data_IF_949041241878
#
_entry.id   IF_949041241878
#
_cell.length_a   1.000
_cell.length_b   1.000
_cell.length_c   1.000
_cell.angle_alpha   90.00
_cell.angle_beta   90.00
_cell.angle_gamma   90.00
#
_symmetry.space_group_name_H-M   'P 1'
#
loop_
_entity.id
_entity.type
_entity.pdbx_description
1 polymer ?
#
# COMPACT_ATOMS: atom_id res chain seq x y z
N UNK A 1 3.43 -7.40 11.45
CA UNK A 1 4.38 -6.95 10.25
C UNK A 1 3.78 -7.79 8.83
N UNK A 2 4.30 -7.07 8.08
CA UNK A 2 3.44 -7.81 6.39
C UNK A 2 4.74 -8.76 6.60
N UNK A 3 4.12 -9.76 6.03
CA UNK A 3 5.45 -10.94 5.98
C UNK A 3 4.60 -12.09 3.97
N UNK A 4 5.88 -12.58 4.26
CA UNK A 4 5.49 -13.25 2.82
C UNK A 4 6.44 -14.77 3.54
N UNK A 5 5.39 -15.62 2.25
CA UNK A 5 5.49 -16.98 3.33
C UNK A 5 6.56 -17.30 2.00
N UNK A 6 7.72 -18.38 2.47
CA UNK A 6 8.28 -18.53 0.86
C UNK A 6 8.73 -20.10 1.31
N UNK A 7 8.42 -21.22 0.23
CA UNK A 7 8.99 -22.66 0.46
C UNK A 7 10.20 -22.92 0.14
N UNK A 8 10.50 -23.52 0.63
CA UNK A 8 12.11 -24.28 0.46
C UNK A 8 12.35 -25.11 -0.61
N UNK A 9 12.03 -25.66 -0.52
CA UNK A 9 12.75 -27.04 -1.73
C UNK A 9 11.65 -26.76 -2.81
N UNK A 10 12.51 -26.83 -4.29
CA UNK A 10 11.86 -26.70 -5.31
C UNK A 10 11.88 -25.15 -5.61
N UNK A 11 11.52 -24.32 -4.55
CA UNK A 11 11.06 -22.86 -5.35
C UNK A 11 12.07 -21.91 -4.72
N UNK A 12 13.07 -22.37 -3.71
CA UNK A 12 14.65 -21.64 -3.36
C UNK A 12 15.34 -22.24 -3.21
N UNK A 13 15.27 -24.02 -2.92
CA UNK A 13 16.36 -24.31 -2.79
C UNK A 13 16.33 -26.04 -4.07
N UNK A 14 17.57 -25.87 -4.71
CA UNK A 14 17.36 -26.91 -6.03
C UNK A 14 17.83 -27.88 -5.30
N UNK A 15 17.41 -29.27 -5.03
CA UNK A 15 17.79 -30.56 -4.03
C UNK A 15 17.86 -31.44 -5.42
N UNK A 16 17.91 -31.41 -6.67
CA UNK A 16 18.43 -31.98 -7.53
C UNK A 16 19.52 -33.09 -7.58
N UNK A 17 20.75 -32.85 -7.03
CA UNK A 17 22.18 -33.78 -6.64
C UNK A 17 21.74 -34.83 -5.69
N UNK A 18 20.91 -34.33 -4.63
CA UNK A 18 20.75 -35.69 -3.69
C UNK A 18 19.18 -36.40 -3.51
N UNK A 19 18.94 -36.08 -4.90
CA UNK A 19 17.49 -37.15 -5.41
C UNK A 19 18.14 -38.82 -5.29
N UNK A 20 18.62 -38.55 -6.03
CA UNK A 20 19.29 -39.85 -6.08
C UNK A 20 19.83 -40.92 -4.63
N UNK A 21 19.57 -40.21 -3.61
CA UNK A 21 19.65 -40.63 -2.36
C UNK A 21 18.12 -41.13 -1.49
N UNK A 22 17.29 -40.78 -2.49
CA UNK A 22 15.72 -40.66 -2.10
C UNK A 22 15.40 -39.92 -1.24
N UNK A 23 14.15 -39.33 -1.70
CA UNK A 23 13.63 -38.33 -0.97
C UNK A 23 13.22 -39.17 0.67
N UNK A 24 13.05 -38.34 1.65
CA UNK A 24 12.51 -39.11 3.06
C UNK A 24 13.58 -39.94 3.62
N UNK A 25 14.90 -40.20 2.63
CA UNK A 25 16.09 -40.96 3.42
C UNK A 25 16.42 -40.16 4.63
N UNK A 26 17.39 -40.65 5.67
CA UNK A 26 18.11 -40.21 6.57
C UNK A 26 19.79 -39.67 5.85
N UNK A 27 20.02 -39.68 4.86
CA UNK A 27 20.85 -40.02 3.59
C UNK A 27 20.59 -38.56 2.59
N UNK A 28 19.33 -38.43 2.49
CA UNK A 28 18.67 -37.08 1.67
C UNK A 28 18.97 -36.37 2.80
N UNK A 29 18.86 -35.81 3.93
CA UNK A 29 18.63 -35.02 4.61
C UNK A 29 20.68 -35.10 5.59
N UNK A 30 20.80 -35.53 5.52
CA UNK A 30 22.64 -35.26 5.87
C UNK A 30 23.27 -33.96 5.79
N UNK A 31 23.94 -33.39 6.89
CA UNK A 31 24.11 -31.93 6.78
C UNK A 31 25.09 -31.67 5.77
N UNK A 32 25.62 -32.76 5.39
CA UNK A 32 27.17 -32.83 3.99
C UNK A 32 26.15 -32.17 2.94
N UNK A 33 25.26 -33.19 2.69
CA UNK A 33 24.18 -33.06 1.50
C UNK A 33 23.55 -31.78 1.29
N UNK A 34 22.69 -31.51 2.04
CA UNK A 34 21.98 -30.09 2.33
C UNK A 34 22.72 -29.18 2.33
N UNK A 35 24.32 -29.02 2.70
CA UNK A 35 24.84 -27.77 2.48
C UNK A 35 25.38 -27.55 1.17
N UNK A 36 25.64 -28.42 -0.15
CA UNK A 36 25.64 -28.76 -1.49
C UNK A 36 24.27 -28.19 -2.37
N UNK A 37 23.16 -28.23 -1.43
CA UNK A 37 22.23 -27.88 -2.53
C UNK A 37 22.57 -26.14 -2.77
N UNK A 38 22.27 -25.87 -3.89
CA UNK A 38 22.13 -24.70 -4.67
C UNK A 38 21.16 -24.07 -4.68
N UNK A 39 21.35 -22.58 -4.35
CA UNK A 39 20.30 -21.74 -4.63
C UNK A 39 19.41 -21.64 -5.83
N UNK A 40 18.40 -21.37 -6.26
CA UNK A 40 17.60 -21.17 -7.36
C UNK A 40 17.76 -19.82 -7.77
N UNK A 41 18.39 -19.56 -8.94
CA UNK A 41 18.89 -18.61 -9.50
C UNK A 41 17.64 -17.05 -9.90
N UNK A 42 18.84 -16.14 -9.26
CA UNK A 42 17.87 -15.23 -8.84
C UNK A 42 17.05 -15.18 -7.25
N UNK A 43 17.11 -15.80 -7.01
CA UNK A 43 16.07 -15.83 -5.65
C UNK A 43 16.67 -15.20 -4.32
N UNK A 44 17.74 -15.39 -4.38
CA UNK A 44 18.54 -14.52 -3.52
C UNK A 44 18.33 -12.84 -3.05
N UNK A 45 18.30 -12.24 -4.42
CA UNK A 45 18.71 -11.09 -4.95
C UNK A 45 17.10 -10.58 -4.35
N UNK A 46 16.19 -11.25 -4.84
CA UNK A 46 14.78 -11.22 -5.06
C UNK A 46 14.13 -11.03 -3.46
N UNK A 47 14.58 -11.97 -2.43
CA UNK A 47 14.06 -12.46 -1.63
C UNK A 47 15.44 -10.99 -0.59
N UNK A 48 16.49 -10.84 -0.67
CA UNK A 48 16.90 -9.54 0.32
C UNK A 48 16.39 -8.56 -0.38
N UNK A 49 15.99 -8.04 -1.53
CA UNK A 49 15.32 -6.63 -2.09
C UNK A 49 13.83 -6.71 -1.03
N UNK A 50 12.92 -7.82 -1.29
CA UNK A 50 11.72 -8.24 -0.52
C UNK A 50 11.58 -7.89 1.43
N UNK A 51 13.18 -8.39 1.98
CA UNK A 51 13.39 -7.98 3.47
C UNK A 51 13.30 -6.88 3.78
N UNK A 52 13.75 -6.42 2.93
CA UNK A 52 13.56 -4.59 3.30
C UNK A 52 12.36 -3.89 3.72
N UNK A 53 11.08 -4.76 2.89
CA UNK A 53 9.77 -4.19 3.44
C UNK A 53 8.85 -5.32 4.29
N UNK A 54 9.31 -6.66 4.45
CA UNK A 54 8.25 -7.68 4.55
C UNK A 54 9.74 -8.76 5.49
N UNK A 55 9.08 -9.55 6.65
CA UNK A 55 9.41 -10.28 7.06
C UNK A 55 9.35 -11.62 6.27
N UNK A 56 10.38 -12.58 6.13
CA UNK A 56 10.55 -12.99 5.16
C UNK A 56 10.03 -14.81 6.23
N UNK A 57 9.49 -15.19 6.04
CA UNK A 57 9.08 -16.91 6.62
C UNK A 57 9.32 -17.75 5.76
N UNK A 58 10.55 -18.39 6.22
CA UNK A 58 10.47 -19.91 5.48
C UNK A 58 9.74 -20.97 5.67
N UNK A 59 9.34 -21.93 4.98
CA UNK A 59 8.71 -22.75 5.16
C UNK A 59 9.43 -24.24 4.22
N UNK A 60 9.81 -25.38 4.71
CA UNK A 60 10.39 -26.33 4.38
C UNK A 60 10.16 -28.10 4.69
N UNK A 61 9.83 -28.19 3.92
CA UNK A 61 9.30 -29.76 3.93
C UNK A 61 10.60 -30.74 4.15
N UNK A 62 10.97 -30.43 5.60
CA UNK A 62 12.32 -31.31 6.05
C UNK A 62 11.96 -31.83 7.68
N UNK A 63 12.96 -32.71 7.89
CA UNK A 63 12.62 -32.88 9.65
C UNK A 63 13.31 -31.82 10.25
N UNK A 64 12.37 -31.87 11.33
CA UNK A 64 12.71 -30.87 12.47
C UNK A 64 14.45 -30.62 13.09
N UNK A 65 15.08 -31.67 13.15
CA UNK A 65 16.44 -32.46 13.28
C UNK A 65 17.17 -31.41 12.39
N UNK A 66 16.80 -30.51 11.01
CA UNK A 66 17.42 -29.78 9.69
C UNK A 66 17.80 -28.62 10.31
N UNK A 67 16.94 -28.11 10.88
CA UNK A 67 17.20 -26.73 11.71
C UNK A 67 17.81 -26.06 11.44
N UNK A 68 18.97 -26.51 12.24
CA UNK A 68 20.27 -26.08 12.12
C UNK A 68 21.49 -25.38 10.78
N UNK A 69 20.90 -26.85 9.95
CA UNK A 69 22.02 -27.20 8.61
C UNK A 69 21.31 -25.96 7.73
N UNK A 70 19.91 -26.15 7.73
CA UNK A 70 19.30 -24.93 6.89
C UNK A 70 18.89 -23.41 7.22
N UNK A 71 19.51 -23.08 8.53
CA UNK A 71 19.96 -22.21 8.92
C UNK A 71 21.28 -21.70 8.17
N UNK A 72 22.49 -22.77 8.29
CA UNK A 72 23.24 -22.68 8.06
C UNK A 72 23.54 -21.89 6.53
N UNK A 73 22.57 -23.21 5.49
CA UNK A 73 22.37 -23.47 4.45
C UNK A 73 21.73 -21.70 3.76
N UNK A 74 20.99 -21.13 4.43
CA UNK A 74 20.23 -20.12 4.16
C UNK A 74 21.35 -18.94 3.81
N UNK A 75 22.54 -19.22 4.59
CA UNK A 75 23.46 -17.49 5.27
C UNK A 75 24.45 -18.29 4.30
N UNK A 76 24.85 -19.39 4.02
CA UNK A 76 25.77 -19.32 3.36
C UNK A 76 25.40 -19.18 1.65
N UNK A 77 24.57 -19.05 1.45
CA UNK A 77 23.83 -18.84 0.48
C UNK A 77 23.40 -17.70 -0.09
N UNK A 78 23.39 -16.74 0.90
CA UNK A 78 22.96 -15.23 1.22
C UNK A 78 21.49 -14.53 1.30
N UNK A 79 20.60 -15.45 1.76
CA UNK A 79 19.64 -15.67 1.55
C UNK A 79 19.12 -13.99 3.43
N UNK A 80 18.16 -13.53 2.95
CA UNK A 80 17.83 -12.77 4.41
C UNK A 80 17.36 -13.17 5.59
N UNK A 81 17.67 -12.75 6.64
CA UNK A 81 17.31 -13.71 8.01
C UNK A 81 15.72 -13.81 8.02
N UNK A 82 14.95 -14.35 8.33
CA UNK A 82 13.94 -14.69 8.94
C UNK A 82 13.45 -16.12 9.15
N UNK A 83 12.04 -16.32 9.97
CA UNK A 83 11.75 -16.90 11.09
C UNK A 83 11.74 -18.75 9.82
N UNK A 84 12.09 -19.68 10.57
CA UNK A 84 12.20 -20.95 9.33
C UNK A 84 11.52 -21.75 10.10
N UNK A 85 10.41 -22.38 10.01
CA UNK A 85 9.46 -23.49 10.55
C UNK A 85 9.32 -24.83 9.46
N UNK A 86 10.19 -25.92 9.88
CA UNK A 86 10.28 -27.06 9.19
C UNK A 86 9.20 -28.11 9.50
N UNK A 87 8.82 -29.20 8.56
CA UNK A 87 7.60 -29.93 9.02
C UNK A 87 7.74 -31.00 7.63
N UNK A 88 8.03 -32.28 8.17
CA UNK A 88 8.14 -33.19 7.43
C UNK A 88 6.81 -33.65 6.31
N UNK A 89 5.49 -33.95 7.11
CA UNK A 89 4.08 -34.24 6.58
C UNK A 89 3.57 -32.62 6.00
N UNK A 90 2.59 -33.01 5.00
CA UNK A 90 2.01 -31.69 4.68
C UNK A 90 0.75 -31.31 5.91
N UNK A 91 0.29 -32.31 6.70
CA UNK A 91 -0.60 -31.96 7.50
C UNK A 91 0.14 -31.27 8.55
N UNK A 92 1.53 -31.50 9.36
CA UNK A 92 1.84 -30.61 9.80
C UNK A 92 2.61 -29.65 9.50
N UNK A 93 2.75 -29.49 8.36
CA UNK A 93 2.79 -27.88 7.35
C UNK A 93 1.73 -27.49 7.33
N UNK A 94 0.33 -27.67 7.05
CA UNK A 94 -0.69 -27.39 7.45
C UNK A 94 -1.16 -26.96 8.57
N UNK A 95 -1.03 -27.31 9.90
CA UNK A 95 -1.44 -27.13 11.08
C UNK A 95 0.22 -25.90 11.68
N UNK A 96 1.40 -25.87 10.89
CA UNK A 96 2.26 -24.91 11.18
C UNK A 96 1.46 -22.90 10.94
N UNK A 97 1.00 -23.55 9.69
CA UNK A 97 0.53 -22.41 8.49
C UNK A 97 -0.56 -21.38 9.39
N UNK A 98 -1.33 -22.31 9.49
CA UNK A 98 -2.45 -22.23 10.55
C UNK A 98 -2.15 -21.01 11.70
N UNK A 99 -1.23 -22.08 12.40
CA UNK A 99 -0.65 -21.44 13.85
C UNK A 99 0.17 -19.88 13.45
N UNK A 100 0.84 -19.67 12.09
CA UNK A 100 1.62 -19.03 11.70
C UNK A 100 0.54 -17.65 11.45
N UNK A 101 -0.62 -17.88 10.89
CA UNK A 101 -1.43 -16.90 10.75
C UNK A 101 -2.05 -15.68 11.49
N UNK A 102 -1.86 -16.19 13.02
CA UNK A 102 -2.14 -15.19 13.92
C UNK A 102 -1.05 -14.42 14.74
N UNK A 103 0.40 -15.01 13.75
CA UNK A 103 1.41 -14.14 14.11
C UNK A 103 1.66 -12.95 13.09
N UNK A 104 1.72 -13.09 11.87
CA UNK A 104 1.65 -12.67 10.76
C UNK A 104 0.56 -12.61 9.65
N UNK A 105 1.01 -11.41 9.07
CA UNK A 105 -0.16 -10.33 8.47
C UNK A 105 0.79 -10.84 7.15
N UNK A 106 0.51 -12.04 6.32
CA UNK A 106 0.63 -12.21 5.01
C UNK A 106 0.27 -11.98 3.74
N UNK A 107 1.21 -11.21 3.28
CA UNK A 107 0.68 -10.35 2.13
C UNK A 107 0.41 -11.47 0.14
N UNK A 108 1.91 -12.76 0.59
CA UNK A 108 2.12 -13.67 -0.39
C UNK A 108 2.72 -14.65 0.16
N UNK A 109 2.64 -15.92 -0.88
CA UNK A 109 3.18 -16.89 -0.57
C UNK A 109 4.03 -17.29 -1.84
N UNK A 110 5.19 -18.20 -1.72
CA UNK A 110 5.95 -18.24 -2.50
C UNK A 110 6.21 -19.39 -3.01
N UNK A 111 5.65 -20.82 -3.58
CA UNK A 111 6.10 -21.82 -3.69
C UNK A 111 6.61 -22.08 -5.47
N UNK A 112 6.45 -23.60 -5.62
CA UNK A 112 6.55 -24.36 -6.56
C UNK A 112 5.48 -24.88 -7.11
N UNK A 113 4.79 -25.61 -5.84
CA UNK A 113 3.86 -26.73 -6.27
C UNK A 113 2.31 -26.27 -6.46
N UNK A 114 1.41 -26.96 -6.71
CA UNK A 114 0.08 -26.66 -6.46
C UNK A 114 -0.62 -26.85 -5.05
N UNK A 115 0.21 -28.18 -4.18
CA UNK A 115 -0.18 -28.14 -2.64
C UNK A 115 0.47 -27.08 -2.06
N UNK A 116 1.41 -25.69 -2.10
CA UNK A 116 2.16 -25.07 -1.87
C UNK A 116 0.56 -23.72 -1.97
N UNK A 117 -0.43 -24.06 -3.23
CA UNK A 117 -1.54 -22.84 -3.09
C UNK A 117 -2.11 -23.38 -1.94
N UNK A 118 -2.47 -24.58 -1.45
CA UNK A 118 -3.14 -24.92 -0.19
C UNK A 118 -2.87 -24.11 0.98
N UNK A 119 -1.49 -24.05 1.52
CA UNK A 119 -1.61 -22.96 2.16
C UNK A 119 -1.31 -21.61 2.12
N UNK A 120 -1.29 -21.29 0.40
CA UNK A 120 -1.24 -20.18 0.26
C UNK A 120 -3.08 -19.60 0.61
N UNK A 121 -4.05 -20.42 0.29
CA UNK A 121 -5.15 -19.78 0.49
C UNK A 121 -5.46 -20.07 2.04
N UNK A 122 -5.24 -21.01 2.49
CA UNK A 122 -5.24 -21.09 4.25
C UNK A 122 -5.14 -19.66 5.01
N UNK A 123 -4.18 -18.80 4.44
CA UNK A 123 -3.80 -17.71 4.96
C UNK A 123 -4.41 -16.57 4.36
N UNK A 124 -4.92 -16.85 2.95
CA UNK A 124 -5.51 -15.81 2.42
C UNK A 124 -5.12 -14.75 1.89
N UNK A 125 -3.71 -15.03 1.55
CA UNK A 125 -2.49 -14.32 0.70
C UNK A 125 -2.05 -14.27 -1.06
N UNK A 126 -1.68 -13.74 -1.52
CA UNK A 126 -1.05 -13.98 -3.07
C UNK A 126 -0.50 -14.61 -3.25
N UNK A 127 -0.91 -15.81 -4.13
CA UNK A 127 0.02 -17.17 -4.26
C UNK A 127 0.58 -16.71 -5.74
N UNK A 128 2.19 -16.89 -4.99
CA UNK A 128 2.74 -17.30 -6.31
C UNK A 128 3.77 -18.15 -6.94
N UNK A 129 3.35 -19.01 -7.81
CA UNK A 129 3.57 -20.33 -8.10
C UNK A 129 4.56 -20.68 -9.03
N UNK A 130 6.07 -20.65 -9.19
CA UNK A 130 7.02 -20.63 -9.91
C UNK A 130 7.39 -22.04 -10.48
N UNK A 131 8.26 -21.98 -11.32
CA UNK A 131 9.10 -23.19 -12.20
C UNK A 131 9.67 -23.85 -10.73
N UNK A 132 9.41 -25.06 -10.87
CA UNK A 132 10.34 -25.90 -9.34
C UNK A 132 11.97 -25.83 -10.34
N UNK A 133 12.57 -25.43 -9.31
CA UNK A 133 14.26 -25.30 -9.67
C UNK A 133 14.80 -24.24 -11.06
N UNK A 134 13.41 -23.74 -11.19
CA UNK A 134 13.89 -22.00 -12.43
C UNK A 134 12.71 -21.51 -12.62
N UNK A 135 12.30 -20.98 -11.48
CA UNK A 135 11.63 -19.97 -11.34
C UNK A 135 11.74 -18.65 -11.87
N UNK A 136 10.96 -17.83 -12.75
CA UNK A 136 11.27 -16.52 -12.75
C UNK A 136 10.89 -15.57 -11.48
N UNK A 137 11.80 -15.42 -10.56
CA UNK A 137 12.01 -14.16 -10.01
C UNK A 137 12.11 -12.57 -10.22
N UNK A 138 12.35 -12.60 -11.33
CA UNK A 138 12.23 -10.93 -11.59
C UNK A 138 10.98 -10.10 -11.45
N UNK A 139 9.80 -11.24 -11.68
CA UNK A 139 8.90 -10.56 -11.71
C UNK A 139 7.88 -10.64 -10.17
N UNK A 140 8.36 -10.87 -9.09
CA UNK A 140 7.98 -11.26 -7.98
C UNK A 140 7.78 -9.85 -7.46
N UNK A 141 9.09 -9.56 -7.08
CA UNK A 141 8.48 -8.16 -6.13
C UNK A 141 7.08 -7.22 -6.83
N UNK A 142 7.66 -7.17 -8.40
CA UNK A 142 5.72 -6.46 -9.01
C UNK A 142 4.86 -6.79 -8.60
N UNK A 143 4.27 -8.30 -8.71
CA UNK A 143 3.36 -8.79 -8.67
C UNK A 143 2.80 -8.61 -6.85
N UNK A 144 3.86 -8.55 -6.13
CA UNK A 144 3.94 -8.41 -4.96
C UNK A 144 3.25 -7.00 -4.44
N UNK A 145 3.44 -5.84 -5.15
CA UNK A 145 3.52 -4.39 -4.48
C UNK A 145 2.12 -4.17 -5.48
N UNK A 146 1.44 -4.52 -7.00
CA UNK A 146 0.96 -4.37 -7.94
C UNK A 146 -0.71 -5.20 -6.84
N UNK A 147 -0.77 -6.18 -6.58
CA UNK A 147 -1.48 -6.88 -5.39
C UNK A 147 -1.75 -6.35 -3.85
N UNK A 148 -0.52 -5.80 -3.44
CA UNK A 148 -1.04 -5.02 -2.26
C UNK A 148 -1.18 -3.39 -2.51
N UNK A 149 -1.41 -2.84 -3.31
CA UNK A 149 -1.45 -1.62 -4.13
C UNK A 149 -3.45 -2.15 -4.23
N UNK A 150 -3.75 -2.98 -5.09
CA UNK A 150 -5.00 -3.13 -5.12
C UNK A 150 -5.86 -4.01 -4.20
N UNK A 151 -4.60 -4.62 -3.10
CA UNK A 151 -6.04 -4.15 -1.74
C UNK A 151 -6.16 -3.09 -0.56
N UNK A 152 -5.40 -2.07 -1.08
CA UNK A 152 -5.06 -0.72 -0.33
C UNK A 152 -6.09 0.05 -1.14
N UNK A 153 -6.48 0.05 -2.40
CA UNK A 153 -7.55 0.95 -3.07
C UNK A 153 -8.66 -0.31 -2.71
N UNK A 154 -8.78 -1.36 -2.48
CA UNK A 154 -10.07 -2.27 -2.43
C UNK A 154 -10.29 -1.40 -0.53
N UNK A 155 -9.72 -1.82 0.72
CA UNK A 155 -9.72 -1.04 1.53
C UNK A 155 -10.01 0.23 1.61
N UNK A 156 -9.37 1.18 0.65
CA UNK A 156 -10.01 2.59 0.76
C UNK A 156 -11.23 2.97 0.28
N UNK A 157 -11.73 2.00 -0.75
CA UNK A 157 -13.29 2.32 -1.41
C UNK A 157 -14.16 1.67 -0.33
N UNK A 158 -13.93 0.49 0.47
CA UNK A 158 -14.50 -0.29 1.06
C UNK A 158 -15.28 1.01 2.58
N UNK A 159 -13.83 1.50 3.03
CA UNK A 159 -14.16 2.64 4.13
C UNK A 159 -14.44 3.76 3.75
N UNK A 160 -14.08 4.62 2.35
CA UNK A 160 -15.05 5.61 1.91
C UNK A 160 -16.08 5.00 1.58
N UNK A 161 -17.05 4.13 1.03
CA UNK A 161 -17.91 3.76 1.09
C UNK A 161 -19.43 3.95 1.95
N UNK A 162 -18.76 3.12 3.04
CA UNK A 162 -19.05 3.07 4.30
C UNK A 162 -19.35 4.41 5.14
N UNK A 163 -18.56 5.16 5.23
CA UNK A 163 -18.50 6.57 5.86
C UNK A 163 -19.74 7.12 4.77
N UNK A 164 -19.59 7.55 3.26
CA UNK A 164 -20.77 7.89 2.41
C UNK A 164 -22.24 7.60 2.93
N UNK A 165 -22.21 5.93 2.75
CA UNK A 165 -23.56 5.42 3.06
C UNK A 165 -24.12 5.83 4.71
N UNK A 166 -23.12 6.23 5.54
CA UNK A 166 -23.39 6.90 6.93
C UNK A 166 -23.70 7.97 6.88
N UNK A 167 -23.00 9.14 6.27
CA UNK A 167 -23.16 10.29 6.23
C UNK A 167 -24.66 10.70 5.42
N UNK A 168 -24.80 10.09 4.48
CA UNK A 168 -26.09 9.95 3.46
C UNK A 168 -27.41 9.97 3.97
N UNK A 169 -27.53 8.97 5.37
CA UNK A 169 -28.75 8.67 5.63
C UNK A 169 -29.41 9.54 6.57
N UNK A 170 -27.98 10.40 7.49
CA UNK A 170 -28.39 10.94 8.15
C UNK A 170 -27.91 12.87 7.95
N UNK A 171 -27.27 12.98 7.29
CA UNK A 171 -26.84 14.39 6.68
C UNK A 171 -28.58 15.16 6.06
N UNK A 172 -29.33 14.68 5.33
CA UNK A 172 -30.27 15.32 4.86
C UNK A 172 -31.26 15.39 5.39
N UNK A 173 -31.25 14.75 7.19
CA UNK A 173 -32.59 14.56 7.86
C UNK A 173 -31.79 15.88 8.60
N UNK A 174 -31.04 16.11 9.11
CA UNK A 174 -30.47 17.15 9.52
C UNK A 174 -30.60 18.31 8.82
N UNK A 175 -30.08 18.33 7.48
CA UNK A 175 -30.36 19.70 6.53
C UNK A 175 -31.61 20.00 6.63
N UNK A 176 -32.71 18.75 6.44
CA UNK A 176 -34.14 19.06 6.64
C UNK A 176 -34.79 20.24 7.83
N UNK A 177 -33.83 19.78 8.83
CA UNK A 177 -34.37 20.07 10.19
C UNK A 177 -33.36 21.43 10.36
N UNK A 178 -32.40 21.99 10.07
CA UNK A 178 -31.63 23.43 10.13
C UNK A 178 -31.11 24.24 8.99
N UNK A 179 -31.99 23.93 7.95
CA UNK A 179 -31.56 24.38 6.16
C UNK A 179 -30.17 24.52 6.45
N UNK A 180 -29.68 26.09 5.60
CA UNK A 180 -28.21 25.98 5.36
C UNK A 180 -27.26 26.52 6.23
N UNK A 181 -27.90 27.16 7.30
CA UNK A 181 -27.26 27.11 8.71
C UNK A 181 -26.03 26.29 8.92
N UNK A 182 -26.94 25.26 8.35
CA UNK A 182 -25.90 23.99 8.98
C UNK A 182 -24.79 23.67 8.65
N UNK A 183 -24.46 23.95 7.15
CA UNK A 183 -23.36 24.01 6.17
C UNK A 183 -22.59 25.01 6.41
N UNK A 184 -22.99 26.42 6.75
CA UNK A 184 -21.82 27.32 7.48
C UNK A 184 -21.30 27.29 8.61
N UNK A 185 -22.28 26.64 9.70
CA UNK A 185 -21.86 25.79 10.98
C UNK A 185 -20.88 25.07 11.17
N UNK A 186 -20.72 24.29 10.19
CA UNK A 186 -19.86 23.26 9.79
C UNK A 186 -18.78 23.63 9.14
N UNK A 187 -18.60 24.59 8.21
CA UNK A 187 -17.72 25.33 7.53
C UNK A 187 -16.55 26.42 8.91
N UNK A 188 -17.59 27.13 9.52
CA UNK A 188 -16.68 28.06 10.48
C UNK A 188 -16.15 26.45 11.57
N UNK A 189 -16.46 25.68 11.60
CA UNK A 189 -16.20 24.45 12.73
C UNK A 189 -14.72 24.05 11.76
N UNK A 190 -14.70 24.06 10.30
CA UNK A 190 -13.53 23.48 9.51
C UNK A 190 -12.72 24.45 9.90
N UNK A 191 -12.78 25.74 9.37
CA UNK A 191 -12.08 26.54 9.91
C UNK A 191 -11.98 26.70 10.98
N UNK A 192 -11.80 26.74 12.30
CA UNK A 192 -11.26 27.14 13.15
C UNK A 192 -10.43 25.68 13.10
N UNK A 193 -10.92 24.60 13.34
CA UNK A 193 -10.25 23.72 13.29
C UNK A 193 -8.52 23.32 12.88
N UNK A 194 -8.67 24.72 11.38
CA UNK A 194 -8.13 24.75 10.19
C UNK A 194 -6.75 25.72 11.38
N UNK A 195 -7.21 26.77 11.73
CA UNK A 195 -6.49 27.75 11.97
C UNK A 195 -5.67 27.11 13.20
N UNK A 196 -6.47 26.44 14.12
CA UNK A 196 -5.81 26.15 15.74
C UNK A 196 -5.11 25.06 15.15
N UNK A 197 -4.89 24.18 14.43
CA UNK A 197 -3.81 23.46 13.72
C UNK A 197 -2.59 24.58 12.53
N UNK A 198 -2.73 25.15 12.23
CA UNK A 198 -2.02 26.44 11.54
C UNK A 198 -0.39 26.20 11.75
N UNK A 199 -0.25 26.08 12.61
CA UNK A 199 1.26 26.34 12.93
C UNK A 199 2.05 25.00 13.18
N UNK A 200 1.07 24.00 13.47
CA UNK A 200 1.66 22.55 13.61
C UNK A 200 1.92 22.05 12.35
N UNK A 201 0.90 22.29 11.71
CA UNK A 201 1.00 21.99 9.95
C UNK A 201 2.54 22.45 9.19
N UNK A 202 2.33 23.99 9.30
CA UNK A 202 3.27 24.87 8.61
C UNK A 202 4.70 24.14 8.96
N UNK A 203 5.08 23.67 10.26
CA UNK A 203 5.98 23.27 10.44
C UNK A 203 6.31 21.91 9.61
N UNK A 204 5.44 20.98 9.92
CA UNK A 204 5.31 19.29 9.69
C UNK A 204 5.79 19.87 7.62
N UNK A 205 4.65 20.47 7.10
CA UNK A 205 4.71 20.72 5.21
C UNK A 205 6.20 21.89 5.13
N UNK A 206 6.97 22.29 5.73
CA UNK A 206 7.99 23.05 5.68
C UNK A 206 9.25 21.89 5.91
N UNK A 207 9.24 21.00 6.93
CA UNK A 207 10.15 19.95 6.72
C UNK A 207 10.02 18.70 5.91
N UNK A 208 8.97 18.78 5.14
CA UNK A 208 8.73 18.05 4.82
C UNK A 208 9.31 18.10 2.68
N UNK A 209 9.01 19.56 2.72
CA UNK A 209 9.31 20.19 1.60
C UNK A 209 10.87 20.03 1.56
N UNK A 210 11.82 20.86 2.58
CA UNK A 210 13.15 20.89 2.82
C UNK A 210 13.87 19.56 2.86
N UNK A 211 13.22 18.53 3.24
CA UNK A 211 14.00 17.05 3.02
C UNK A 211 13.68 16.18 1.49
N UNK A 212 13.01 17.15 0.95
CA UNK A 212 12.81 16.83 -0.46
C UNK A 212 13.63 17.84 -1.45
N UNK A 213 14.21 18.61 -0.77
CA UNK A 213 15.22 20.07 -1.47
C UNK A 213 13.80 20.73 -2.32
N UNK A 214 12.86 21.29 -1.99
CA UNK A 214 11.77 21.79 -2.75
C UNK A 214 11.49 22.70 -2.33
N UNK A 215 11.07 24.09 -2.98
CA UNK A 215 10.79 25.39 -2.54
C UNK A 215 9.41 25.84 -2.42
N UNK A 216 8.81 26.10 -1.31
CA UNK A 216 7.55 26.13 -1.14
C UNK A 216 6.94 27.59 -2.09
N UNK A 217 8.31 28.54 -2.27
CA UNK A 217 7.11 29.55 -3.43
C UNK A 217 7.57 29.63 -5.30
N UNK A 218 7.83 28.21 -5.18
CA UNK A 218 7.83 27.83 -6.43
C UNK A 218 6.91 26.80 -6.36
N UNK A 219 5.95 26.88 -7.56
CA UNK A 219 4.79 25.76 -7.00
C UNK A 219 4.89 24.99 -8.34
N UNK A 220 6.22 24.48 -8.72
CA UNK A 220 6.55 23.37 -9.63
C UNK A 220 7.47 22.56 -8.68
N UNK A 221 7.84 23.15 -7.51
CA UNK A 221 8.24 21.85 -6.45
C UNK A 221 6.87 21.88 -5.68
N UNK A 222 6.09 22.62 -5.62
CA UNK A 222 4.94 22.13 -4.67
C UNK A 222 4.48 20.87 -5.27
N UNK A 223 3.87 21.06 -7.05
CA UNK A 223 3.53 19.97 -7.61
C UNK A 223 4.04 18.91 -7.50
N UNK A 224 5.62 18.43 -7.52
CA UNK A 224 5.98 17.76 -7.24
C UNK A 224 5.88 17.11 -5.66
N UNK A 225 5.86 17.79 -4.72
CA UNK A 225 5.49 17.28 -3.45
C UNK A 225 4.35 16.81 -3.28
N UNK A 226 2.97 17.15 -4.11
CA UNK A 226 1.89 16.55 -4.13
C UNK A 226 2.02 15.15 -4.94
N UNK A 227 2.74 15.18 -5.93
CA UNK A 227 2.52 14.01 -7.21
C UNK A 227 3.62 13.14 -5.84
N UNK A 228 4.41 13.31 -5.30
CA UNK A 228 5.13 12.24 -4.11
C UNK A 228 4.07 11.81 -3.31
N UNK A 229 3.50 12.95 -2.54
CA UNK A 229 2.37 12.43 -1.46
C UNK A 229 1.46 11.50 -2.13
N UNK A 230 0.73 11.81 -3.47
CA UNK A 230 -0.14 11.03 -3.70
C UNK A 230 0.55 9.50 -4.60
N UNK A 231 1.82 9.42 -4.56
CA UNK A 231 2.22 8.06 -4.55
C UNK A 231 2.94 7.38 -3.51
N UNK A 232 2.73 7.99 -2.10
CA UNK A 232 2.86 7.25 -0.82
C UNK A 232 1.39 6.56 -0.82
N UNK A 233 1.45 5.35 -1.83
CA UNK A 233 0.14 4.57 -1.79
C UNK A 233 0.06 3.57 -0.25
N UNK A 234 1.07 3.60 0.06
CA UNK A 234 1.39 3.23 1.52
C UNK A 234 0.47 3.40 2.37
N UNK A 235 0.86 5.15 2.62
CA UNK A 235 0.20 5.66 3.69
C UNK A 235 -0.74 6.50 3.49
N UNK A 236 -1.12 6.71 2.22
CA UNK A 236 -1.94 7.72 1.75
C UNK A 236 -3.61 7.03 1.85
N UNK A 237 -4.72 7.50 1.85
CA UNK A 237 -6.12 6.99 2.67
C UNK A 237 -7.22 7.16 1.20
N UNK A 238 -6.10 8.04 0.18
CA UNK A 238 -7.11 8.55 -0.67
C UNK A 238 -6.66 7.95 -1.84
N UNK A 239 -5.16 7.07 -1.75
CA UNK A 239 -4.72 6.01 -2.96
C UNK A 239 -5.92 5.59 -3.48
N UNK A 240 -5.74 5.62 -5.04
CA UNK A 240 -6.93 4.72 -5.90
C UNK A 240 -7.77 5.71 -5.68
N UNK A 241 -8.85 6.34 -5.12
CA UNK A 241 -9.72 7.29 -5.10
C UNK A 241 -10.29 8.64 -5.94
N UNK A 242 -8.86 8.86 -6.38
CA UNK A 242 -9.21 9.47 -7.33
C UNK A 242 -7.95 9.97 -8.42
N UNK A 243 -8.42 10.12 -9.59
CA UNK A 243 -7.52 10.07 -11.11
C UNK A 243 -6.80 11.51 -10.88
N UNK A 244 -5.48 12.07 -10.21
CA UNK A 244 -5.38 13.30 -10.63
C UNK A 244 -4.13 13.76 -11.64
N UNK A 245 -3.78 14.94 -12.47
CA UNK A 245 -2.92 15.34 -13.74
C UNK A 245 -2.91 16.69 -13.06
N UNK A 246 -0.76 16.80 -12.53
CA UNK A 246 -0.85 17.72 -12.03
C UNK A 246 0.11 18.62 -13.40
N UNK A 247 -0.14 19.59 -13.66
CA UNK A 247 0.71 20.91 -14.42
C UNK A 247 0.77 21.64 -13.37
N UNK A 248 2.38 22.12 -13.46
CA UNK A 248 2.88 23.59 -13.39
C UNK A 248 3.93 24.46 -13.59
N UNK A 249 4.03 25.71 -13.37
CA UNK A 249 4.94 27.02 -13.74
C UNK A 249 5.27 27.42 -12.47
N UNK A 250 6.36 27.97 -11.79
CA UNK A 250 6.75 28.74 -10.95
C UNK A 250 5.06 29.41 -9.95
N UNK A 251 4.77 29.96 -10.48
CA UNK A 251 3.70 30.77 -10.05
C UNK A 251 2.15 30.23 -10.19
N UNK A 252 2.09 29.26 -10.89
CA UNK A 252 0.29 28.62 -11.17
C UNK A 252 0.40 27.22 -11.06
N UNK A 253 -0.15 26.36 -10.51
CA UNK A 253 -0.21 24.96 -10.53
C UNK A 253 -1.98 24.41 -10.72
N UNK A 254 -2.04 23.39 -11.56
CA UNK A 254 -3.43 22.78 -11.78
C UNK A 254 -3.40 21.55 -11.55
N UNK A 255 -4.60 21.18 -10.77
CA UNK A 255 -4.50 19.84 -10.39
C UNK A 255 -6.11 19.49 -11.22
N UNK A 256 -6.28 18.59 -12.19
CA UNK A 256 -7.32 18.48 -13.30
C UNK A 256 -7.41 16.78 -12.27
N UNK A 257 -8.44 16.50 -11.76
CA UNK A 257 -9.04 14.96 -11.42
C UNK A 257 -9.85 14.51 -12.07
N UNK A 258 -9.70 13.67 -13.08
CA UNK A 258 -10.95 13.31 -13.61
C UNK A 258 -11.86 12.09 -13.66
N UNK A 259 -11.34 11.59 -12.07
CA UNK A 259 -12.27 10.50 -11.60
C UNK A 259 -12.27 10.61 -10.03
N UNK A 260 -13.38 10.70 -9.51
CA UNK A 260 -13.56 10.93 -7.84
C UNK A 260 -14.19 10.36 -6.98
N UNK A 261 -14.16 9.15 -6.59
CA UNK A 261 -14.72 8.04 -5.99
C UNK A 261 -15.57 8.68 -4.84
N UNK A 262 -15.85 10.23 -4.56
CA UNK A 262 -16.86 10.91 -3.36
C UNK A 262 -17.35 11.54 -4.13
N UNK A 263 -17.58 11.30 -5.32
CA UNK A 263 -18.54 12.33 -6.02
C UNK A 263 -19.35 11.08 -6.49
N UNK A 264 -18.51 9.88 -7.00
CA UNK A 264 -19.42 9.05 -7.73
C UNK A 264 -20.48 8.15 -6.68
N UNK A 265 -19.70 8.27 -5.22
CA UNK A 265 -20.65 7.77 -4.38
C UNK A 265 -21.89 8.41 -3.54
N UNK A 266 -21.43 10.04 -3.39
CA UNK A 266 -22.68 10.78 -3.12
C UNK A 266 -23.88 10.80 -4.30
N UNK A 267 -23.03 10.84 -5.48
CA UNK A 267 -24.38 10.49 -6.65
C UNK A 267 -25.12 9.13 -6.77
N UNK A 268 -24.53 8.16 -6.35
CA UNK A 268 -25.20 7.27 -6.39
C UNK A 268 -25.74 7.06 -4.84
N UNK A 269 -25.60 7.84 -3.79
CA UNK A 269 -26.75 8.35 -2.72
C UNK A 269 -27.63 9.42 -3.13
N UNK A 270 -27.82 9.82 -4.46
CA UNK A 270 -28.70 10.89 -4.41
C UNK A 270 -28.84 12.09 -4.23
N UNK A 271 -27.63 12.61 -3.17
CA UNK A 271 -27.48 13.59 -2.77
C UNK A 271 -25.98 14.25 -2.53
N UNK A 272 -25.42 14.83 -4.22
CA UNK A 272 -24.40 15.24 -4.64
C UNK A 272 -24.08 16.79 -3.58
N UNK A 273 -25.32 16.92 -3.68
CA UNK A 273 -25.27 19.06 -3.35
C UNK A 273 -24.73 18.91 -1.86
N UNK A 274 -24.88 17.38 -1.01
CA UNK A 274 -24.95 17.47 0.26
C UNK A 274 -23.39 17.54 0.46
N UNK A 275 -23.03 16.26 -0.89
CA UNK A 275 -21.69 15.49 -1.19
C UNK A 275 -20.64 17.19 -1.39
N UNK A 276 -20.90 17.49 -1.80
CA UNK A 276 -20.21 19.59 -2.36
C UNK A 276 -19.91 19.85 -0.79
N UNK A 277 -21.24 20.38 -0.35
CA UNK A 277 -20.59 20.88 0.81
C UNK A 277 -19.72 20.09 1.97
N UNK A 278 -19.69 19.53 2.04
CA UNK A 278 -18.77 18.22 3.35
C UNK A 278 -17.76 18.10 2.60
N UNK A 279 -17.31 17.74 1.34
CA UNK A 279 -16.27 17.36 0.77
C UNK A 279 -15.06 18.50 -0.25
N UNK A 280 -15.98 19.07 -1.18
CA UNK A 280 -15.64 20.16 -1.71
C UNK A 280 -15.46 21.54 -1.35
N UNK A 281 -16.66 22.26 -0.84
CA UNK A 281 -16.67 23.43 -0.04
C UNK A 281 -15.09 23.87 0.67
N UNK A 282 -14.93 22.59 1.49
CA UNK A 282 -13.74 22.86 2.44
C UNK A 282 -12.67 22.89 1.91
N UNK A 283 -12.25 22.33 0.82
CA UNK A 283 -11.12 22.56 0.09
C UNK A 283 -10.68 24.05 -0.05
N UNK A 284 -11.21 25.21 0.08
CA UNK A 284 -10.91 26.21 0.23
C UNK A 284 -10.61 26.46 1.66
N UNK A 285 -10.78 26.16 2.25
CA UNK A 285 -10.21 26.21 3.74
C UNK A 285 -8.79 25.78 3.46
N UNK A 286 -8.50 24.64 3.26
CA UNK A 286 -7.20 23.82 3.56
C UNK A 286 -6.23 24.80 2.43
N UNK A 287 -6.23 25.00 0.92
CA UNK A 287 -6.23 25.03 0.00
C UNK A 287 -6.07 26.55 -0.73
N UNK A 288 -6.52 27.56 -0.04
CA UNK A 288 -6.42 29.22 -0.11
C UNK A 288 -5.70 29.12 1.22
N UNK A 289 -4.78 30.07 0.94
CA UNK A 289 -3.76 30.42 2.03
C UNK A 289 -2.97 29.37 2.88
N UNK A 290 -2.88 28.28 2.29
CA UNK A 290 -2.24 27.42 3.06
C UNK A 290 -1.03 27.26 4.01
N UNK A 291 -0.77 26.57 5.02
CA UNK A 291 0.08 26.79 6.07
C UNK A 291 1.49 26.53 5.45
N UNK A 292 1.58 26.21 4.85
CA UNK A 292 3.09 26.03 4.20
C UNK A 292 3.43 28.08 3.34
N UNK A 293 2.34 28.02 2.90
CA UNK A 293 2.92 29.25 2.03
C UNK A 293 1.34 30.27 2.58
N UNK A 294 1.00 31.38 3.38
CA UNK A 294 -0.11 31.84 3.12
C UNK A 294 -0.02 33.06 1.91
N UNK A 295 0.83 33.33 1.19
CA UNK A 295 0.82 33.95 -0.13
C UNK A 295 -0.35 33.36 -1.49
N UNK A 296 -0.18 31.75 -1.27
CA UNK A 296 -1.15 31.21 -2.42
C UNK A 296 -2.29 31.55 -2.27
N UNK A 297 -3.05 31.71 -3.49
CA UNK A 297 -4.03 31.95 -3.74
C UNK A 297 -5.06 30.28 -4.34
N UNK A 298 -6.49 29.95 -3.77
CA UNK A 298 -6.88 29.18 -4.34
C UNK A 298 -8.40 29.43 -5.06
N UNK A 299 -8.54 28.33 -6.39
CA UNK A 299 -9.72 28.36 -6.91
C UNK A 299 -9.97 26.89 -7.41
N UNK A 300 -11.29 26.74 -6.73
CA UNK A 300 -12.26 25.37 -8.01
C UNK A 300 -13.10 25.27 -8.27
N UNK A 301 -13.42 26.20 -9.78
CA UNK A 301 -14.53 26.68 -10.64
C UNK A 301 -15.07 25.31 -11.26
N UNK A 302 -14.28 23.77 -10.85
CA UNK A 302 -15.18 22.83 -11.85
C UNK A 302 -15.27 21.84 -10.44
N UNK A 303 -16.32 20.66 -10.16
CA UNK A 303 -15.95 19.82 -9.39
C UNK A 303 -16.95 18.68 -10.33
N UNK A 304 -16.07 17.47 -10.18
CA UNK A 304 -17.02 16.24 -10.58
C UNK A 304 -18.36 16.50 -9.47
N UNK A 305 -18.30 16.22 -8.28
CA UNK A 305 -19.22 16.51 -7.55
C UNK A 305 -20.59 16.99 -8.00
N UNK A 306 -20.73 18.51 -8.76
CA UNK A 306 -21.34 19.47 -9.15
C UNK A 306 -22.47 18.91 -10.50
N UNK A 307 -21.29 18.00 -11.29
CA UNK A 307 -21.69 18.13 -12.34
C UNK A 307 -20.86 18.09 -13.79
N UNK A 308 -19.71 18.36 -13.39
CA UNK A 308 -18.27 18.87 -14.24
C UNK A 308 -17.84 17.83 -14.57
N UNK A 309 -16.90 17.81 -16.10
CA UNK A 309 -16.04 17.06 -16.55
C UNK A 309 -15.28 16.26 -15.48
N UNK A 310 -14.73 17.03 -14.99
CA UNK A 310 -13.31 16.87 -14.12
C UNK A 310 -13.71 18.09 -13.08
N UNK A 311 -12.84 17.78 -11.62
CA UNK A 311 -12.56 18.84 -10.81
C UNK A 311 -11.42 19.44 -11.58
N UNK A 312 -11.61 20.66 -11.13
CA UNK A 312 -10.15 21.49 -11.64
C UNK A 312 -10.14 22.48 -9.87
N UNK A 313 -8.21 22.49 -9.77
CA UNK A 313 -8.04 22.90 -8.56
C UNK A 313 -6.77 23.86 -9.18
N UNK A 314 -7.33 25.44 -8.94
CA UNK A 314 -5.96 26.03 -9.78
C UNK A 314 -5.31 27.06 -8.02
N UNK A 315 -3.93 26.72 -8.41
CA UNK A 315 -3.14 27.41 -7.09
C UNK A 315 -2.40 28.56 -7.89
N UNK A 316 -2.53 29.65 -6.83
CA UNK A 316 -1.66 30.90 -8.23
C UNK A 316 -1.16 31.63 -6.83
N UNK A 317 0.68 31.91 -6.94
CA UNK A 317 1.14 33.13 -6.52
C UNK A 317 0.88 34.06 -6.89
N UNK A 318 -0.27 34.82 -6.07
CA UNK A 318 0.29 36.65 -6.73
C UNK A 318 1.18 37.15 -7.03
N UNK A 319 1.30 37.94 -8.36
CA UNK A 319 2.08 38.38 -8.54
C UNK A 319 2.46 39.93 -7.81
N UNK A 320 3.89 40.52 -7.28
CA UNK A 320 4.25 41.16 -5.95
C UNK A 320 3.61 42.45 -6.75
N UNK A 321 2.67 42.97 -6.19
CA UNK A 321 2.19 44.65 -6.88
C UNK A 321 3.02 45.96 -6.34
#
# INVERSE_FOLDING_TARGET
MKAILVLLEGTICDTRHRHQLGIGTPEFYECEEMLKDVAVPGSVSCLQELAHYYTIVYLGARPASTLLYTEEWLEKMGFPKGHIHLAETHEERQALVQNLNQEFTFIAGIGDRWDDNEYHTEIGCLSIILKEFEGNWTTVPERIITYERDKRIENNEIHLKGKVEGLSRVLPLLHDKYGDDLWETYFEGIFEMFENSREERRKEDLKSLAEHKLDPEDLRDVAKWYDMLNKDWRNNPLYGLQDPEIEATKSRCTIRVSRCRHAELWRECGYPEIGYQIHCRPDRTWLDRPAWNPKVRFEQPKTLMQGDDSCLFVLCLPEDE
#
